data_IF_250481263108
#
_entry.id   IF_250481263108
#
_cell.length_a   1.000
_cell.length_b   1.000
_cell.length_c   1.000
_cell.angle_alpha   90.00
_cell.angle_beta   90.00
_cell.angle_gamma   90.00
#
_symmetry.space_group_name_H-M   'P 1'
#
loop_
_entity.id
_entity.type
_entity.pdbx_description
1 polymer ?
#
# COMPACT_ATOMS: atom_id res chain seq x y z
N UNK A 1 17.00 11.72 17.27
CA UNK A 1 16.00 10.81 17.29
C UNK A 1 15.81 9.11 16.68
N UNK A 2 16.57 8.93 16.01
CA UNK A 2 16.42 7.32 15.35
C UNK A 2 17.50 6.43 16.05
N UNK A 3 17.78 6.78 16.80
CA UNK A 3 18.84 5.66 17.46
C UNK A 3 17.61 5.16 18.68
N UNK A 4 16.56 5.64 19.38
CA UNK A 4 15.21 5.17 20.06
C UNK A 4 14.33 4.60 19.75
N UNK A 5 14.15 5.36 18.33
CA UNK A 5 12.45 4.12 17.93
C UNK A 5 13.59 3.16 17.88
N UNK A 6 14.65 2.94 17.17
CA UNK A 6 15.24 1.15 16.89
C UNK A 6 15.43 0.28 18.53
N UNK A 7 15.38 0.75 19.09
CA UNK A 7 15.88 0.36 20.25
C UNK A 7 14.28 -0.54 20.89
N UNK A 8 13.16 0.44 20.33
CA UNK A 8 11.83 0.37 21.28
C UNK A 8 10.95 -0.46 20.08
N UNK A 9 11.18 -1.09 19.36
CA UNK A 9 10.27 -2.12 17.95
C UNK A 9 10.71 -3.13 18.45
N UNK A 10 11.48 -4.34 19.15
CA UNK A 10 11.60 -5.35 19.75
C UNK A 10 10.37 -5.33 20.87
N UNK A 11 10.52 -4.43 21.93
CA UNK A 11 9.74 -4.14 22.86
C UNK A 11 8.04 -4.05 22.43
N UNK A 12 8.01 -3.46 21.39
CA UNK A 12 6.74 -3.37 20.60
C UNK A 12 6.11 -4.06 19.71
N UNK A 13 7.38 -4.76 19.31
CA UNK A 13 6.98 -5.91 19.00
C UNK A 13 6.49 -7.41 20.06
N UNK A 14 6.86 -7.30 20.66
CA UNK A 14 7.00 -8.73 22.23
C UNK A 14 5.46 -8.15 22.36
N UNK A 15 4.81 -7.02 22.91
CA UNK A 15 3.69 -6.59 23.33
C UNK A 15 2.63 -6.80 22.52
N UNK A 16 2.61 -6.33 21.10
CA UNK A 16 1.66 -6.34 20.30
C UNK A 16 1.84 -7.64 19.57
N UNK A 17 2.20 -8.77 19.32
CA UNK A 17 2.56 -10.11 19.81
C UNK A 17 0.88 -10.67 20.94
N UNK A 18 1.78 -10.25 21.51
CA UNK A 18 0.58 -10.83 22.83
C UNK A 18 -0.83 -10.36 22.83
N UNK A 19 -0.85 -8.80 22.31
CA UNK A 19 -1.96 -8.20 22.24
C UNK A 19 -3.09 -9.34 21.13
N UNK A 20 -1.87 -9.17 20.08
CA UNK A 20 -2.74 -10.04 18.74
C UNK A 20 -3.32 -11.05 19.04
N UNK A 21 -2.38 -12.10 19.94
CA UNK A 21 -3.02 -13.51 20.40
C UNK A 21 -4.32 -13.48 21.36
N UNK A 22 -4.52 -12.75 22.54
CA UNK A 22 -5.03 -12.72 22.97
C UNK A 22 -6.38 -12.27 22.60
N UNK A 23 -6.60 -11.49 21.67
CA UNK A 23 -7.31 -10.59 20.51
C UNK A 23 -8.30 -11.38 19.94
N UNK A 24 -7.74 -12.44 19.45
CA UNK A 24 -8.61 -13.62 19.16
C UNK A 24 -10.55 -13.40 19.37
N UNK A 25 -10.43 -13.49 20.50
CA UNK A 25 -11.74 -13.37 21.57
C UNK A 25 -12.27 -11.89 21.76
N UNK A 26 -11.32 -10.91 21.75
CA UNK A 26 -12.10 -9.74 21.69
C UNK A 26 -13.30 -9.09 20.86
N UNK A 27 -14.45 -8.43 21.74
CA UNK A 27 -15.39 -7.90 20.23
C UNK A 27 -14.65 -6.27 19.68
N UNK A 28 -14.00 -5.98 19.94
CA UNK A 28 -13.34 -4.55 19.55
C UNK A 28 -12.41 -5.21 18.01
N UNK A 29 -13.20 -5.44 16.79
CA UNK A 29 -12.27 -5.59 16.14
C UNK A 29 -11.53 -4.92 14.95
N UNK A 30 -11.98 -3.31 15.58
CA UNK A 30 -10.79 -1.95 15.07
C UNK A 30 -9.54 -2.29 15.47
N UNK A 31 -9.88 -2.10 17.17
CA UNK A 31 -8.17 -1.88 18.00
C UNK A 31 -7.77 -3.28 17.23
N UNK A 32 -7.97 -4.29 16.82
CA UNK A 32 -7.40 -5.53 16.30
C UNK A 32 -6.55 -5.39 15.25
N UNK A 33 -7.55 -4.58 14.20
CA UNK A 33 -6.79 -4.40 13.06
C UNK A 33 -5.71 -2.88 13.10
N UNK A 34 -5.71 -2.04 14.17
CA UNK A 34 -5.02 -0.97 14.87
C UNK A 34 -3.23 -1.76 14.88
N UNK A 35 -3.56 -3.08 15.69
CA UNK A 35 -2.21 -3.59 16.03
C UNK A 35 -1.99 -4.45 15.15
N UNK A 36 -2.53 -5.05 14.12
CA UNK A 36 -1.89 -5.36 13.16
C UNK A 36 -0.94 -4.57 12.14
N UNK A 37 -1.68 -3.58 12.58
CA UNK A 37 -1.23 -2.54 11.12
C UNK A 37 0.09 -2.02 11.73
N UNK A 38 0.14 -1.96 13.14
CA UNK A 38 1.45 -1.15 13.74
C UNK A 38 2.34 -2.05 13.80
N UNK A 39 2.06 -3.52 14.05
CA UNK A 39 3.14 -5.02 14.28
C UNK A 39 3.55 -5.21 13.00
N UNK A 40 2.72 -4.82 12.12
CA UNK A 40 3.63 -4.89 10.64
C UNK A 40 4.47 -3.92 10.20
N UNK A 41 4.21 -2.35 10.98
CA UNK A 41 5.00 -1.33 10.63
C UNK A 41 5.89 -1.43 11.25
N UNK A 42 6.45 -2.04 12.96
CA UNK A 42 7.27 -2.59 13.32
C UNK A 42 8.26 -3.22 12.55
N UNK A 43 8.17 -4.33 12.58
CA UNK A 43 8.67 -5.40 11.83
C UNK A 43 9.30 -5.20 10.28
N UNK A 44 8.19 -4.22 9.38
CA UNK A 44 9.24 -3.31 8.34
C UNK A 44 10.43 -2.71 8.64
N UNK A 45 10.39 -2.15 9.86
CA UNK A 45 11.31 -0.94 10.40
C UNK A 45 12.32 -1.76 11.26
N UNK A 46 12.38 -3.08 11.60
CA UNK A 46 13.10 -3.88 11.97
C UNK A 46 14.07 -4.74 10.76
N UNK A 47 13.66 -4.47 9.67
CA UNK A 47 13.99 -5.17 8.07
C UNK A 47 12.99 -6.32 7.68
N UNK A 48 12.20 -6.81 8.51
CA UNK A 48 11.50 -8.39 8.08
C UNK A 48 10.02 -8.03 7.46
N UNK A 49 10.37 -7.43 6.03
CA UNK A 49 9.23 -7.07 5.35
C UNK A 49 7.92 -8.09 4.93
N UNK A 50 8.69 -9.35 5.07
CA UNK A 50 8.40 -10.56 4.39
C UNK A 50 7.27 -10.98 5.63
N UNK A 51 7.17 -11.14 7.21
CA UNK A 51 6.99 -11.01 8.13
C UNK A 51 5.81 -9.99 8.44
N UNK A 52 5.81 -8.64 7.86
CA UNK A 52 5.27 -7.78 7.73
C UNK A 52 4.08 -7.82 7.04
N UNK A 53 4.36 -8.16 5.67
CA UNK A 53 2.94 -8.86 4.44
C UNK A 53 2.40 -9.62 5.22
N UNK A 54 3.59 -11.16 5.43
CA UNK A 54 2.42 -11.92 5.93
C UNK A 54 1.46 -11.85 6.93
N UNK A 55 1.73 -10.93 8.39
CA UNK A 55 0.89 -10.64 9.52
C UNK A 55 -0.11 -9.88 8.99
N UNK A 56 -0.41 -8.83 7.70
CA UNK A 56 -1.17 -8.18 7.17
C UNK A 56 -2.21 -8.80 6.48
N UNK A 57 -1.90 -10.02 5.67
CA UNK A 57 -2.80 -11.04 5.09
C UNK A 57 -3.32 -11.93 6.03
N UNK A 58 -2.61 -12.50 7.06
CA UNK A 58 -3.72 -13.00 7.85
C UNK A 58 -4.60 -12.53 8.84
N UNK A 59 -4.52 -11.35 8.60
CA UNK A 59 -5.52 -9.94 9.26
C UNK A 59 -6.78 -9.89 8.45
N UNK A 60 -6.39 -10.07 6.96
CA UNK A 60 -7.29 -9.73 6.37
C UNK A 60 -7.95 -10.86 6.07
N UNK A 61 -7.39 -12.12 6.10
CA UNK A 61 -8.09 -13.25 6.39
C UNK A 61 -9.42 -13.54 7.38
N UNK A 62 -8.55 -12.85 8.73
CA UNK A 62 -9.41 -13.17 9.83
C UNK A 62 -10.56 -11.92 10.39
N UNK A 63 -10.35 -10.56 9.06
CA UNK A 63 -11.25 -9.90 9.35
C UNK A 63 -12.66 -9.67 8.29
N UNK A 64 -12.41 -11.03 7.62
CA UNK A 64 -13.49 -11.26 6.53
C UNK A 64 -14.82 -11.23 6.96
N UNK A 65 -15.56 -9.90 6.59
CA UNK A 65 -16.80 -10.29 6.83
C UNK A 65 -17.30 -9.08 8.50
N UNK A 66 -16.13 -8.61 8.87
CA UNK A 66 -16.77 -8.06 10.44
C UNK A 66 -16.17 -6.66 10.69
N UNK A 67 -14.66 -6.83 10.04
CA UNK A 67 -14.25 -5.11 10.16
C UNK A 67 -13.81 -4.58 8.69
N UNK A 68 -14.44 -3.80 8.37
CA UNK A 68 -14.34 -3.44 7.40
C UNK A 68 -13.08 -1.77 7.30
N UNK A 69 -13.36 -1.29 8.28
CA UNK A 69 -12.19 -0.38 8.62
C UNK A 69 -10.78 -0.46 8.79
N UNK A 70 -10.64 -1.94 9.70
CA UNK A 70 -9.16 -2.47 9.94
C UNK A 70 -8.94 -3.39 8.51
N UNK A 71 -9.61 -4.02 7.85
CA UNK A 71 -9.80 -4.76 6.65
C UNK A 71 -9.00 -3.35 5.36
N UNK A 72 -9.20 -2.15 5.37
CA UNK A 72 -8.99 -0.97 4.30
C UNK A 72 -7.89 -0.52 4.91
N UNK A 73 -7.36 0.02 5.94
CA UNK A 73 -6.19 -0.11 6.93
C UNK A 73 -5.41 -0.92 6.41
N UNK A 74 -5.57 -2.59 6.14
CA UNK A 74 -4.39 -3.31 6.40
C UNK A 74 -4.16 -3.65 4.52
N UNK A 75 -4.74 -3.57 4.34
CA UNK A 75 -5.07 -3.37 2.59
C UNK A 75 -4.20 -2.06 2.16
N UNK A 76 -4.51 -0.84 2.42
CA UNK A 76 -3.63 0.36 2.24
C UNK A 76 -2.13 -0.02 2.76
N UNK A 77 -1.63 -0.72 3.56
CA UNK A 77 -0.57 -1.23 4.26
C UNK A 77 0.17 -1.59 3.45
N UNK A 78 -0.62 -3.35 3.04
CA UNK A 78 -0.07 -4.38 2.23
C UNK A 78 0.39 -3.43 0.26
N UNK A 79 -0.75 -2.57 0.10
CA UNK A 79 0.11 -1.84 -1.15
C UNK A 79 0.69 -0.86 -1.12
N UNK A 80 1.09 -0.43 -0.02
CA UNK A 80 2.58 0.56 0.16
C UNK A 80 3.94 -0.44 0.22
N UNK A 81 3.62 -1.38 0.99
CA UNK A 81 4.76 -2.42 1.44
C UNK A 81 5.38 -3.13 0.00
N UNK A 82 3.94 -3.07 -1.17
CA UNK A 82 4.51 -3.87 -1.94
C UNK A 82 4.83 -2.94 -3.28
N UNK A 83 4.42 -1.79 -3.15
CA UNK A 83 5.09 -0.77 -4.15
C UNK A 83 6.39 -0.26 -3.74
N UNK A 84 6.48 -0.18 -2.71
CA UNK A 84 8.55 -0.05 -1.76
C UNK A 84 9.18 -1.58 -2.53
N UNK A 85 8.57 -2.65 -2.67
CA UNK A 85 8.85 -3.62 -3.80
C UNK A 85 9.44 -3.71 -5.08
N UNK A 86 8.36 -2.36 -5.30
CA UNK A 86 8.51 -2.40 -7.05
C UNK A 86 7.24 -3.95 -7.78
N UNK A 87 6.74 -4.40 -6.86
CA UNK A 87 5.42 -5.06 -7.50
C UNK A 87 4.58 -3.86 -7.55
N UNK A 88 4.41 -3.84 -8.27
CA UNK A 88 3.44 -2.28 -9.01
C UNK A 88 1.62 -2.80 -9.08
N UNK A 89 1.73 -4.58 -9.49
CA UNK A 89 0.31 -5.04 -9.96
C UNK A 89 -0.23 -5.29 -8.78
N UNK A 90 0.65 -5.98 -7.79
CA UNK A 90 -0.05 -6.19 -6.86
C UNK A 90 -0.35 -5.22 -5.89
N UNK A 91 0.28 -3.97 -5.70
CA UNK A 91 -0.03 -2.96 -4.94
C UNK A 91 -1.39 -2.35 -5.38
N UNK A 92 -1.40 -2.07 -6.90
CA UNK A 92 -2.89 -1.58 -7.37
C UNK A 92 -3.44 -2.55 -6.97
N UNK A 93 -3.92 -3.73 -6.94
CA UNK A 93 -4.54 -4.41 -6.37
C UNK A 93 -5.48 -4.52 -4.90
N UNK A 94 -4.44 -4.24 -4.02
CA UNK A 94 -4.60 -3.95 -2.81
C UNK A 94 -5.07 -2.28 -2.21
N UNK A 95 -4.63 -1.78 -3.23
CA UNK A 95 -5.37 -0.41 -2.93
C UNK A 95 -6.34 -0.10 -3.60
N UNK A 96 -7.05 -1.11 -4.90
CA UNK A 96 -8.56 -1.22 -5.65
C UNK A 96 -9.21 -1.80 -4.66
N UNK A 97 -9.28 -2.47 -3.27
CA UNK A 97 -9.39 -2.93 -2.29
C UNK A 97 -9.67 -2.36 -0.91
N UNK A 98 -8.93 -1.06 -0.92
CA UNK A 98 -8.93 -0.40 -0.03
C UNK A 98 -10.00 0.79 -0.75
N UNK A 99 -9.75 1.40 -1.46
CA UNK A 99 -10.44 2.22 -2.14
C UNK A 99 -12.07 2.01 -2.57
N UNK A 100 -12.23 0.45 -2.85
CA UNK A 100 -13.68 -0.11 -2.68
C UNK A 100 -14.36 -0.08 -1.41
N UNK A 101 -13.42 -0.29 -0.52
CA UNK A 101 -13.82 -0.18 1.50
C UNK A 101 -14.03 0.74 1.80
N UNK A 102 -13.47 2.25 1.22
CA UNK A 102 -13.80 3.35 1.91
C UNK A 102 -14.58 3.61 0.79
N UNK A 103 -15.43 3.32 -0.31
CA UNK A 103 -16.39 3.44 -0.70
C UNK A 103 -17.45 3.59 0.00
N UNK A 104 -17.13 1.63 0.37
CA UNK A 104 -18.40 1.08 0.81
C UNK A 104 -19.21 1.79 2.49
N UNK A 105 -17.80 1.82 2.89
CA UNK A 105 -18.20 2.86 4.30
C UNK A 105 -18.68 4.45 4.02
N UNK A 106 -18.32 5.08 3.27
CA UNK A 106 -18.70 6.31 2.91
C UNK A 106 -17.71 7.27 3.09
N UNK A 107 -17.07 6.91 4.07
CA UNK A 107 -15.81 7.63 4.48
C UNK A 107 -15.18 8.50 3.50
N UNK A 108 -15.34 9.49 3.97
CA UNK A 108 -15.03 10.67 2.79
C UNK A 108 -12.87 10.72 3.03
N UNK A 109 -12.56 11.26 3.96
CA UNK A 109 -10.79 11.21 4.44
C UNK A 109 -10.71 9.82 3.98
N UNK A 110 -10.80 8.46 3.76
CA UNK A 110 -10.44 7.31 3.40
C UNK A 110 -10.56 7.22 2.00
N UNK A 111 -11.47 7.81 1.44
CA UNK A 111 -11.68 7.72 -0.05
C UNK A 111 -10.76 8.93 -0.57
N UNK A 112 -10.60 9.63 -0.50
CA UNK A 112 -9.00 10.69 -0.79
C UNK A 112 -8.29 10.35 -1.15
N UNK A 113 -7.55 9.34 0.47
CA UNK A 113 -6.57 8.84 0.86
C UNK A 113 -6.38 7.50 -0.03
N UNK A 114 -7.55 6.66 -0.86
CA UNK A 114 -7.18 5.78 -1.66
C UNK A 114 -7.29 6.19 -2.70
N UNK A 115 -8.08 6.97 -3.30
CA UNK A 115 -7.39 7.62 -4.71
C UNK A 115 -6.26 8.02 -4.94
N UNK A 116 -5.79 9.16 -3.97
CA UNK A 116 -4.35 9.33 -4.07
C UNK A 116 -3.27 8.01 -4.80
N UNK A 117 -3.82 7.10 -3.31
CA UNK A 117 -2.28 5.58 -3.57
C UNK A 117 -2.52 4.75 -4.77
N UNK A 118 -4.20 5.13 -4.87
CA UNK A 118 -4.51 4.09 -6.32
C UNK A 118 -3.84 5.00 -7.60
N UNK A 119 -3.96 6.20 -7.66
CA UNK A 119 -3.47 6.66 -8.75
C UNK A 119 -2.15 7.16 -8.52
N UNK A 120 -1.33 6.91 -8.07
CA UNK A 120 0.32 6.99 -7.88
C UNK A 120 0.71 5.61 -8.21
N UNK A 121 0.16 4.76 -7.64
CA UNK A 121 0.31 3.14 -8.12
C UNK A 121 0.20 2.69 -9.91
N UNK A 122 -0.95 2.93 -10.28
CA UNK A 122 -1.48 2.74 -11.35
C UNK A 122 -0.32 3.86 -12.45
N UNK A 123 -0.20 4.95 -12.20
CA UNK A 123 1.18 5.87 -12.36
C UNK A 123 2.14 5.01 -13.17
N UNK A 124 2.58 4.46 -11.49
CA UNK A 124 3.84 3.84 -11.78
C UNK A 124 4.42 2.61 -12.30
N UNK A 125 2.84 1.86 -12.64
CA UNK A 125 2.81 0.81 -13.30
C UNK A 125 2.81 0.81 -14.67
N UNK A 126 2.00 1.71 -15.36
CA UNK A 126 2.14 2.19 -16.73
C UNK A 126 3.17 3.15 -17.01
N UNK A 127 4.25 3.56 -16.06
CA UNK A 127 5.30 4.21 -16.83
C UNK A 127 6.14 3.47 -16.84
N UNK A 128 6.61 2.39 -16.22
CA UNK A 128 7.64 1.32 -16.71
C UNK A 128 7.44 0.60 -17.99
N UNK A 129 5.69 0.14 -19.22
CA UNK A 129 5.55 0.22 -19.73
C UNK A 129 5.77 1.12 -20.76
N UNK A 130 5.62 2.35 -20.72
CA UNK A 130 5.50 3.52 -21.15
C UNK A 130 6.75 4.07 -21.80
N UNK A 131 8.13 3.62 -20.76
CA UNK A 131 9.85 3.69 -20.95
C UNK A 131 10.36 2.39 -21.98
N UNK A 132 9.65 1.41 -21.70
CA UNK A 132 9.85 0.87 -22.51
C UNK A 132 9.74 0.83 -24.04
N UNK A 133 8.60 1.25 -24.17
CA UNK A 133 8.20 1.29 -25.78
C UNK A 133 8.76 3.02 -26.17
N UNK A 134 9.00 3.97 -25.18
CA UNK A 134 9.67 5.42 -25.47
C UNK A 134 11.08 4.72 -25.66
N UNK A 135 12.20 3.74 -25.30
CA UNK A 135 13.80 3.41 -25.62
C UNK A 135 13.71 2.49 -26.80
N UNK A 136 12.74 1.93 -26.41
CA UNK A 136 12.33 1.28 -27.84
C UNK A 136 12.05 1.52 -29.44
N UNK A 137 11.70 2.77 -29.33
CA UNK A 137 11.49 3.57 -30.33
C UNK A 137 11.97 5.14 -30.15
N UNK A 138 12.81 5.55 -29.58
CA UNK A 138 13.65 6.87 -29.35
C UNK A 138 14.05 7.20 -31.15
N UNK A 139 14.98 6.78 -31.61
CA UNK A 139 14.69 7.03 -33.19
C UNK A 139 13.97 7.65 -33.71
N UNK A 140 12.99 6.82 -34.22
CA UNK A 140 11.70 7.09 -34.50
C UNK A 140 11.36 8.50 -34.14
N UNK A 141 11.34 8.59 -32.82
CA UNK A 141 10.63 9.57 -31.89
C UNK A 141 11.14 11.18 -32.26
N UNK A 142 12.01 10.72 -32.33
CA UNK A 142 13.29 11.95 -32.80
C UNK A 142 13.40 12.17 -34.12
N UNK A 143 13.32 11.29 -34.95
CA UNK A 143 12.67 11.80 -36.19
C UNK A 143 11.72 12.39 -36.45
N UNK A 144 10.47 12.01 -35.90
CA UNK A 144 9.45 12.61 -36.07
C UNK A 144 9.40 14.31 -35.23
N UNK A 145 10.06 13.97 -34.21
CA UNK A 145 9.95 15.43 -33.18
C UNK A 145 10.76 16.34 -34.56
N UNK A 146 12.07 16.25 -35.19
CA UNK A 146 12.34 17.40 -35.85
C UNK A 146 11.78 17.27 -37.51
N UNK A 147 11.03 16.33 -37.65
CA UNK A 147 9.92 16.68 -38.89
C UNK A 147 8.45 17.40 -38.64
N UNK A 148 8.23 17.59 -37.59
CA UNK A 148 7.09 18.20 -37.14
C UNK A 148 7.08 19.74 -37.47
N UNK A 149 6.35 20.32 -38.01
CA UNK A 149 5.99 22.10 -38.21
C UNK A 149 5.40 22.35 -36.93
N UNK A 150 5.69 23.20 -36.48
CA UNK A 150 5.14 23.64 -34.95
C UNK A 150 4.08 24.44 -34.92
N UNK A 151 2.49 23.92 -33.98
CA UNK A 151 1.38 24.52 -34.00
C UNK A 151 1.68 26.31 -34.44
N UNK A 152 1.09 27.08 -35.42
CA UNK A 152 1.29 27.99 -35.19
C UNK A 152 -0.24 28.64 -34.41
N UNK A 153 -0.54 29.32 -33.53
CA UNK A 153 -1.67 29.55 -33.00
C UNK A 153 -2.16 30.64 -33.92
N UNK A 154 -3.45 30.05 -34.34
CA UNK A 154 -4.67 30.59 -35.42
C UNK A 154 -5.38 31.73 -34.30
#
# INVERSE_FOLDING_TARGET
MLYHDRKMYPEAVHYLRQFIELSAHMPDKAAVGTAYTVFSACLKEMGDREAAVRCLEEYLQLARGGDQHGTALASCALGIMLYEQADLDAAVSYFEKFFETARTLADRPMLEAARVNLGVARGAARMGAWMGVVAGNLPKLIAWKSSRVPFTDH
#
